data_IF_411335636505
#
_entry.id   IF_411335636505
#
_cell.length_a   1.000
_cell.length_b   1.000
_cell.length_c   1.000
_cell.angle_alpha   90.00
_cell.angle_beta   90.00
_cell.angle_gamma   90.00
#
_symmetry.space_group_name_H-M   'P 1'
#
loop_
_entity.id
_entity.type
_entity.pdbx_description
1 polymer ?
#
# COMPACT_ATOMS: atom_id res chain seq x y z
N UNK A 1 -8.32 12.51 -15.31
CA UNK A 1 -9.19 11.00 -16.15
C UNK A 1 -7.82 10.69 -17.04
N UNK A 2 -7.00 11.40 -16.98
CA UNK A 2 -5.19 10.74 -17.22
C UNK A 2 -4.39 9.82 -16.51
N UNK A 3 -4.81 9.90 -15.41
CA UNK A 3 -3.75 8.99 -14.44
C UNK A 3 -3.33 7.05 -14.76
N UNK A 4 -4.44 6.96 -15.33
CA UNK A 4 -4.95 5.67 -15.56
C UNK A 4 -4.46 4.86 -16.68
N UNK A 5 -3.93 6.01 -17.59
CA UNK A 5 -3.97 5.14 -19.00
C UNK A 5 -2.57 3.87 -18.81
N UNK A 6 -1.62 4.44 -18.78
CA UNK A 6 -0.27 3.57 -18.67
C UNK A 6 -0.42 2.22 -17.82
N UNK A 7 -0.80 1.98 -16.89
CA UNK A 7 -1.45 1.23 -15.83
C UNK A 7 -2.00 -0.07 -16.28
N UNK A 8 -3.70 0.79 -16.86
CA UNK A 8 -4.86 0.19 -17.75
C UNK A 8 -4.30 -0.58 -18.73
N UNK A 9 -3.19 -0.81 -19.51
CA UNK A 9 -2.84 -1.37 -20.71
C UNK A 9 -2.27 -2.73 -20.45
N UNK A 10 -1.80 -2.73 -19.36
CA UNK A 10 -1.26 -3.98 -18.20
C UNK A 10 -2.10 -4.46 -17.97
N UNK A 11 -3.18 -4.09 -17.17
CA UNK A 11 -3.91 -4.81 -16.22
C UNK A 11 -3.86 -4.53 -15.18
N UNK A 12 -3.32 -3.37 -14.80
CA UNK A 12 -2.75 -2.91 -13.47
C UNK A 12 -3.80 -1.64 -12.51
N UNK A 13 -4.30 -1.61 -11.92
CA UNK A 13 -5.06 -0.17 -11.51
C UNK A 13 -3.70 0.38 -9.93
N UNK A 14 -4.04 1.91 -10.43
CA UNK A 14 -3.37 2.45 -9.24
C UNK A 14 -4.17 2.42 -7.92
N UNK A 15 -3.71 1.94 -6.53
CA UNK A 15 -4.48 1.96 -5.72
C UNK A 15 -4.67 3.70 -4.53
N UNK A 16 -3.01 3.27 -3.75
CA UNK A 16 -2.50 4.41 -3.17
C UNK A 16 -1.50 5.36 -3.40
N UNK A 17 -1.26 6.04 -2.87
CA UNK A 17 0.39 6.98 -2.74
C UNK A 17 0.43 7.35 -1.15
N UNK A 18 1.39 7.23 -0.38
CA UNK A 18 1.52 7.80 0.77
C UNK A 18 3.04 8.29 0.97
N UNK A 19 3.39 8.77 2.05
CA UNK A 19 4.47 8.98 2.42
C UNK A 19 4.91 8.64 3.96
N UNK A 20 6.37 8.31 4.61
CA UNK A 20 6.32 8.35 5.69
C UNK A 20 6.49 9.45 6.61
N UNK A 21 6.82 9.42 7.54
CA UNK A 21 6.32 10.40 8.59
C UNK A 21 8.14 11.34 9.02
N UNK A 22 9.54 10.58 8.13
CA UNK A 22 10.69 11.46 8.19
C UNK A 22 10.65 11.96 7.06
N UNK A 23 9.92 11.97 6.35
CA UNK A 23 9.76 12.72 5.14
C UNK A 23 10.84 12.58 4.06
N UNK A 24 11.32 11.29 4.36
CA UNK A 24 12.56 11.08 3.21
C UNK A 24 11.95 9.96 1.99
N UNK A 25 10.68 9.15 2.28
CA UNK A 25 10.36 8.43 1.50
C UNK A 25 8.82 8.45 0.69
N UNK A 26 8.41 8.22 -0.41
CA UNK A 26 7.23 8.20 -0.56
C UNK A 26 7.29 6.61 -1.67
N UNK A 27 5.89 6.10 -0.95
CA UNK A 27 5.47 4.49 -1.48
C UNK A 27 4.25 5.07 -2.26
N UNK A 28 3.86 3.95 -3.64
CA UNK A 28 2.87 3.86 -4.18
C UNK A 28 2.14 2.31 -4.33
N UNK A 29 1.11 1.95 -4.18
CA UNK A 29 0.85 0.38 -4.08
C UNK A 29 -0.49 0.27 -5.29
N UNK A 30 0.11 -0.53 -6.16
CA UNK A 30 -0.72 -1.15 -7.64
C UNK A 30 -0.99 -2.49 -7.24
N UNK A 31 -2.02 -2.51 -7.84
CA UNK A 31 -2.95 -4.19 -7.64
C UNK A 31 -2.95 -4.10 -9.46
N UNK A 32 -2.73 -5.83 -9.58
CA UNK A 32 -2.47 -6.09 -11.07
C UNK A 32 -2.13 -7.51 -11.12
N UNK A 33 -3.28 -8.88 -11.65
CA UNK A 33 -2.45 -9.98 -11.79
C UNK A 33 -2.75 -10.57 -10.71
N UNK A 34 -3.56 -10.32 -9.89
CA UNK A 34 -3.66 -11.17 -8.57
C UNK A 34 -2.72 -10.51 -7.42
N UNK A 35 -1.83 -9.66 -7.57
CA UNK A 35 -1.12 -9.14 -7.05
C UNK A 35 -1.38 -7.63 -6.33
N UNK A 36 -0.63 -7.72 -5.14
CA UNK A 36 -0.70 -5.95 -4.77
C UNK A 36 0.76 -5.71 -4.59
N UNK A 37 1.65 -4.93 -5.13
CA UNK A 37 2.92 -4.48 -5.22
C UNK A 37 2.70 -3.14 -4.15
N UNK A 38 4.15 -3.15 -3.49
CA UNK A 38 4.79 -1.51 -2.89
C UNK A 38 5.66 -1.17 -3.65
N UNK A 39 5.68 -0.07 -4.51
CA UNK A 39 7.03 0.70 -4.65
C UNK A 39 7.05 1.72 -3.86
N UNK A 40 8.38 1.94 -4.18
CA UNK A 40 9.40 2.65 -2.97
C UNK A 40 10.33 3.97 -3.91
N UNK A 41 10.22 4.90 -3.37
CA UNK A 41 10.63 5.95 -3.71
C UNK A 41 11.68 6.68 -2.61
N UNK A 42 13.16 6.75 -2.60
CA UNK A 42 13.90 7.58 -1.55
C UNK A 42 14.23 8.95 -2.53
N UNK A 43 14.17 10.09 -1.06
CA UNK A 43 15.22 10.65 -1.14
C UNK A 43 16.46 10.78 -1.03
N UNK A 44 17.78 10.96 -2.28
CA UNK A 44 19.20 10.99 -2.21
C UNK A 44 19.57 12.05 -1.74
N UNK A 45 19.83 12.37 -0.51
CA UNK A 45 20.65 13.37 0.14
C UNK A 45 21.80 13.76 -1.05
N UNK A 46 22.65 12.86 -1.10
CA UNK A 46 23.72 13.07 -1.71
C UNK A 46 23.80 13.19 -3.48
N UNK A 47 22.41 12.69 -3.92
CA UNK A 47 21.96 13.20 -5.36
C UNK A 47 20.35 14.13 -5.10
N UNK A 48 20.37 15.59 -5.10
CA UNK A 48 19.11 15.92 -4.83
C UNK A 48 18.75 16.40 -6.09
N UNK A 49 19.52 16.44 -7.10
CA UNK A 49 19.83 17.31 -8.16
C UNK A 49 19.12 17.15 -9.60
N UNK A 50 17.98 15.85 -9.17
CA UNK A 50 16.58 15.35 -10.42
C UNK A 50 16.61 14.26 -10.19
N UNK A 51 17.09 13.34 -9.68
CA UNK A 51 16.85 12.30 -9.81
C UNK A 51 14.97 11.73 -9.52
N UNK A 52 14.04 10.89 -10.50
CA UNK A 52 12.46 10.65 -10.40
C UNK A 52 12.11 10.87 -9.02
N UNK A 53 12.67 9.83 -8.42
CA UNK A 53 12.18 9.69 -6.72
C UNK A 53 12.91 11.03 -5.62
N UNK A 54 14.02 11.71 -5.83
CA UNK A 54 13.74 12.67 -5.23
C UNK A 54 12.87 13.80 -5.31
N UNK A 55 12.40 14.14 -6.45
CA UNK A 55 11.16 15.03 -6.93
C UNK A 55 10.23 14.56 -6.45
N UNK A 56 9.60 13.49 -6.44
CA UNK A 56 8.60 12.81 -6.23
C UNK A 56 8.50 13.11 -4.38
N UNK A 57 9.68 12.66 -3.63
CA UNK A 57 9.54 13.10 -2.59
C UNK A 57 9.71 14.72 -1.96
N UNK A 58 10.07 15.48 -2.97
CA UNK A 58 9.89 16.81 -2.52
C UNK A 58 8.43 17.12 -3.07
N UNK A 59 8.42 16.72 -4.09
CA UNK A 59 6.88 17.02 -4.22
C UNK A 59 5.34 16.63 -3.02
N UNK A 60 5.48 15.71 -2.79
CA UNK A 60 4.98 14.93 -1.98
C UNK A 60 4.75 15.53 -0.91
N UNK A 61 5.54 16.00 0.30
CA UNK A 61 6.27 16.19 1.39
C UNK A 61 6.30 17.83 1.30
N UNK A 62 6.30 18.32 -0.09
CA UNK A 62 6.08 19.93 0.32
C UNK A 62 7.42 20.78 0.58
N UNK A 63 8.73 20.01 0.05
CA UNK A 63 9.86 20.16 0.56
C UNK A 63 10.44 21.58 -0.04
N UNK A 64 10.91 22.58 0.91
CA UNK A 64 11.40 23.70 -0.17
C UNK A 64 13.08 23.38 -0.66
N UNK A 65 12.72 23.54 -2.11
CA UNK A 65 13.79 23.19 -3.02
C UNK A 65 14.27 24.33 -4.01
N UNK A 66 15.84 24.46 -3.77
CA UNK A 66 16.42 25.59 -4.23
C UNK A 66 16.36 26.02 -5.43
N UNK A 67 15.06 24.85 -6.68
CA UNK A 67 14.77 24.82 -8.46
C UNK A 67 13.97 24.12 -8.26
N UNK A 68 13.14 24.68 -9.41
CA UNK A 68 11.77 23.92 -9.33
C UNK A 68 12.34 22.92 -10.36
N UNK A 69 13.29 22.21 -10.99
CA UNK A 69 13.54 21.32 -11.66
C UNK A 69 13.66 20.35 -10.67
N UNK A 70 13.72 20.39 -9.53
CA UNK A 70 13.50 19.39 -8.06
C UNK A 70 12.38 18.75 -7.19
N UNK A 71 11.57 19.68 -8.12
CA UNK A 71 9.95 19.25 -7.75
C UNK A 71 9.23 19.14 -8.52
N UNK A 72 7.86 19.19 -9.03
CA UNK A 72 7.05 18.53 -9.79
C UNK A 72 5.87 20.34 -9.69
N UNK A 73 5.38 20.29 -10.92
CA UNK A 73 4.51 21.78 -10.58
C UNK A 73 3.17 21.59 -9.96
N UNK A 74 2.94 20.27 -10.23
CA UNK A 74 1.45 20.18 -9.35
C UNK A 74 1.77 18.37 -8.90
N UNK A 75 1.02 18.01 -7.92
CA UNK A 75 0.71 17.11 -7.00
C UNK A 75 -0.05 15.78 -8.27
N UNK A 76 -0.79 16.67 -9.19
CA UNK A 76 -1.06 15.64 -10.71
C UNK A 76 -0.28 15.64 -11.40
N UNK A 77 0.79 15.85 -11.71
CA UNK A 77 1.84 15.78 -12.34
C UNK A 77 2.88 14.70 -11.80
N UNK A 78 3.16 15.30 -10.72
CA UNK A 78 3.73 13.49 -9.77
C UNK A 78 2.81 12.83 -9.39
N UNK A 79 1.77 12.76 -9.32
CA UNK A 79 1.16 11.31 -9.11
C UNK A 79 1.32 10.60 -10.98
N UNK A 80 0.77 11.68 -11.91
CA UNK A 80 1.47 11.11 -13.42
C UNK A 80 2.47 10.51 -13.12
N UNK A 81 4.11 10.83 -12.65
CA UNK A 81 5.17 10.52 -13.34
C UNK A 81 5.17 8.85 -12.13
N UNK A 82 4.32 9.05 -10.71
CA UNK A 82 4.62 7.75 -10.08
C UNK A 82 4.14 6.76 -10.85
N UNK A 83 3.00 6.59 -11.06
CA UNK A 83 2.06 5.63 -11.81
C UNK A 83 3.39 4.89 -13.47
N UNK A 84 3.36 6.07 -14.19
CA UNK A 84 4.62 5.91 -15.56
C UNK A 84 5.37 5.34 -14.80
N UNK A 85 6.23 5.48 -13.81
CA UNK A 85 7.68 4.73 -13.27
C UNK A 85 6.94 3.48 -13.02
N UNK A 86 5.94 3.00 -12.42
CA UNK A 86 5.68 1.92 -12.30
C UNK A 86 4.87 0.90 -13.57
N UNK A 87 4.19 1.53 -14.26
CA UNK A 87 3.60 0.94 -15.72
C UNK A 87 5.38 0.22 -16.30
N UNK A 88 5.97 1.34 -16.57
CA UNK A 88 7.54 0.98 -16.61
C UNK A 88 7.97 -0.27 -16.04
N UNK A 89 8.56 -0.37 -15.01
CA UNK A 89 8.98 -1.26 -14.20
C UNK A 89 8.16 -2.51 -13.96
N UNK A 90 6.94 -2.53 -14.28
CA UNK A 90 5.65 -3.84 -13.60
C UNK A 90 6.41 -4.84 -14.57
N UNK A 91 6.56 -4.96 -15.72
CA UNK A 91 6.62 -6.38 -16.31
C UNK A 91 7.50 -6.90 -15.89
N UNK A 92 8.89 -6.23 -15.73
CA UNK A 92 9.91 -7.11 -15.36
C UNK A 92 9.71 -7.31 -13.77
N UNK A 93 9.29 -6.74 -12.75
CA UNK A 93 8.77 -7.06 -11.74
C UNK A 93 8.05 -8.18 -11.31
N UNK A 94 6.79 -8.26 -12.10
CA UNK A 94 5.81 -9.25 -12.01
C UNK A 94 6.38 -11.12 -11.36
N UNK A 95 7.18 -10.82 -12.88
CA UNK A 95 8.23 -12.52 -13.14
C UNK A 95 9.04 -12.69 -11.80
N UNK A 96 9.84 -11.62 -11.37
CA UNK A 96 10.63 -11.85 -10.51
C UNK A 96 10.56 -12.36 -8.88
N UNK A 97 10.80 -13.61 -9.06
CA UNK A 97 10.43 -14.57 -8.00
C UNK A 97 10.86 -14.18 -6.19
N UNK A 98 11.82 -12.95 -6.46
CA UNK A 98 12.34 -12.21 -4.99
C UNK A 98 10.86 -11.22 -4.32
N UNK A 99 9.86 -10.81 -5.40
CA UNK A 99 9.50 -10.26 -5.62
C UNK A 99 7.41 -11.17 -4.76
N UNK A 100 7.56 -12.38 -4.65
CA UNK A 100 7.08 -12.96 -4.44
C UNK A 100 7.12 -13.36 -2.74
N UNK A 101 8.29 -12.95 -2.09
CA UNK A 101 8.35 -13.15 -0.78
C UNK A 101 7.97 -11.83 0.08
N UNK A 102 6.95 -12.45 1.16
CA UNK A 102 6.30 -11.33 1.84
C UNK A 102 7.44 -10.80 2.71
N UNK A 103 6.64 -9.41 2.50
CA UNK A 103 7.29 -7.74 3.04
C UNK A 103 7.99 -7.17 1.77
N UNK A 104 8.17 -8.06 0.89
CA UNK A 104 9.20 -7.46 -0.22
C UNK A 104 8.44 -6.18 -0.79
N UNK A 105 9.16 -5.06 -1.05
CA UNK A 105 8.69 -3.88 -1.45
C UNK A 105 10.13 -3.65 -2.58
N UNK A 106 9.22 -2.73 -3.63
CA UNK A 106 10.44 -2.47 -5.01
C UNK A 106 10.79 -0.93 -5.09
N UNK A 107 12.24 -1.07 -5.08
CA UNK A 107 12.92 0.32 -5.04
C UNK A 107 12.74 0.70 -6.35
N UNK A 108 12.35 2.01 -6.60
CA UNK A 108 12.31 2.47 -7.92
C UNK A 108 13.36 3.77 -8.08
N UNK A 109 14.67 3.03 -8.95
CA UNK A 109 15.81 4.19 -8.85
C UNK A 109 15.68 4.35 -10.07
N UNK A 110 16.70 5.57 -10.20
CA UNK A 110 16.94 6.39 -11.62
C UNK A 110 18.81 5.89 -12.35
N UNK A 111 18.89 5.75 -13.05
CA UNK A 111 20.17 4.51 -13.52
C UNK A 111 21.18 6.31 -14.22
N UNK A 112 22.43 6.21 -14.51
CA UNK A 112 22.95 7.14 -15.44
C UNK A 112 22.34 7.80 -16.31
N UNK A 113 21.55 6.99 -16.97
CA UNK A 113 20.32 7.38 -18.39
C UNK A 113 18.99 7.95 -18.52
N UNK A 114 18.68 7.77 -16.98
CA UNK A 114 16.93 8.20 -17.29
C UNK A 114 16.46 7.20 -16.77
N UNK A 115 16.71 6.00 -16.74
CA UNK A 115 16.45 4.36 -16.93
C UNK A 115 15.90 4.21 -15.71
N UNK A 116 14.22 3.89 -15.46
CA UNK A 116 13.90 3.59 -13.99
C UNK A 116 14.11 2.09 -14.12
N UNK A 117 14.36 1.82 -13.06
CA UNK A 117 15.27 0.32 -12.52
C UNK A 117 14.16 0.10 -11.56
N UNK A 118 13.19 -1.30 -11.06
CA UNK A 118 12.69 -2.01 -9.93
C UNK A 118 13.58 -2.73 -9.38
N UNK A 119 14.13 -2.41 -8.31
CA UNK A 119 14.96 -3.53 -7.46
C UNK A 119 13.79 -4.56 -5.90
N UNK A 120 13.71 -5.80 -5.72
CA UNK A 120 12.49 -6.09 -5.00
C UNK A 120 14.06 -5.92 -3.69
N UNK A 121 13.73 -5.17 -2.57
CA UNK A 121 14.09 -5.06 -1.79
C UNK A 121 13.04 -5.36 -0.42
N UNK A 122 13.90 -6.82 0.32
CA UNK A 122 13.05 -6.83 1.83
C UNK A 122 12.73 -6.52 2.70
N UNK A 123 11.62 -5.63 2.82
CA UNK A 123 11.71 -4.49 4.01
C UNK A 123 11.76 -5.04 5.26
N UNK A 124 12.64 -4.54 6.16
CA UNK A 124 12.98 -5.56 7.40
C UNK A 124 11.83 -5.41 8.33
N UNK A 125 11.28 -3.81 8.02
CA UNK A 125 9.85 -3.65 9.03
C UNK A 125 8.68 -4.58 9.05
N UNK A 126 8.73 -5.90 7.88
CA UNK A 126 7.75 -6.56 7.67
C UNK A 126 7.97 -7.48 8.73
N UNK A 127 9.00 -7.96 9.39
CA UNK A 127 8.95 -8.99 10.49
C UNK A 127 8.43 -8.48 11.88
N UNK A 128 8.34 -6.90 12.23
CA UNK A 128 7.89 -6.06 13.01
C UNK A 128 6.31 -6.18 13.00
N UNK A 129 5.95 -6.10 11.78
CA UNK A 129 4.44 -5.84 11.44
C UNK A 129 3.71 -7.06 11.92
N UNK A 130 4.71 -8.44 11.19
CA UNK A 130 3.75 -9.50 11.79
C UNK A 130 4.32 -9.85 13.34
N UNK A 131 5.06 -9.60 14.02
CA UNK A 131 4.94 -9.46 15.42
C UNK A 131 4.04 -8.96 16.14
N UNK A 132 3.25 -7.47 15.23
CA UNK A 132 2.32 -6.94 15.79
C UNK A 132 1.15 -7.93 16.18
N UNK A 133 0.55 -8.50 15.12
CA UNK A 133 -0.28 -9.09 14.45
C UNK A 133 -0.35 -10.45 15.17
N UNK A 134 0.57 -11.06 15.64
CA UNK A 134 0.77 -11.76 16.72
C UNK A 134 0.12 -12.77 17.30
N UNK A 135 -0.20 -11.69 17.99
CA UNK A 135 -1.26 -11.90 19.56
C UNK A 135 -3.02 -11.84 18.76
N UNK A 136 -3.47 -11.74 17.79
CA UNK A 136 -4.63 -11.31 17.33
C UNK A 136 -4.86 -12.85 17.00
N UNK A 137 -5.86 -13.69 17.89
CA UNK A 137 -6.86 -15.13 17.63
C UNK A 137 -7.61 -15.16 16.32
N UNK A 138 -8.26 -16.29 16.13
CA UNK A 138 -9.35 -16.18 15.02
C UNK A 138 -10.80 -15.52 15.96
N UNK A 139 -10.71 -16.08 17.28
CA UNK A 139 -11.79 -15.67 18.13
C UNK A 139 -11.53 -14.19 18.29
N UNK A 140 -11.05 -13.04 17.88
CA UNK A 140 -11.25 -11.79 17.91
C UNK A 140 -11.80 -11.13 16.68
N UNK A 141 -11.59 -12.07 15.45
CA UNK A 141 -12.12 -11.66 14.23
C UNK A 141 -13.26 -12.36 13.54
N UNK A 142 -14.08 -13.16 14.41
CA UNK A 142 -15.14 -14.05 13.71
C UNK A 142 -15.80 -14.35 14.69
N UNK A 143 -16.84 -14.58 14.33
CA UNK A 143 -18.21 -14.99 16.22
C UNK A 143 -17.85 -16.41 15.98
N UNK A 144 -17.82 -17.34 17.05
CA UNK A 144 -17.78 -18.42 17.56
C UNK A 144 -18.22 -19.60 16.92
N UNK A 145 -19.36 -19.31 15.90
CA UNK A 145 -19.93 -20.08 15.10
C UNK A 145 -19.57 -20.43 13.45
N UNK A 146 -18.35 -19.44 13.16
CA UNK A 146 -18.22 -19.07 12.12
C UNK A 146 -16.99 -19.62 11.69
N UNK A 147 -16.40 -19.93 10.54
CA UNK A 147 -15.30 -20.30 9.87
C UNK A 147 -14.80 -19.34 9.51
N UNK A 148 -13.64 -18.52 9.79
CA UNK A 148 -12.88 -17.63 8.94
C UNK A 148 -12.85 -17.91 7.26
N UNK A 149 -12.90 -17.43 6.26
CA UNK A 149 -12.53 -17.89 5.01
C UNK A 149 -11.28 -16.83 4.77
N UNK A 150 -10.21 -17.53 4.09
CA UNK A 150 -9.44 -16.94 3.38
C UNK A 150 -9.78 -16.60 1.90
N UNK A 151 -9.48 -15.37 1.96
CA UNK A 151 -9.71 -15.00 -0.03
C UNK A 151 -8.51 -14.34 -0.24
N UNK A 152 -8.06 -15.28 -1.24
CA UNK A 152 -7.09 -14.37 -2.16
C UNK A 152 -6.94 -13.17 -2.38
N UNK A 153 -6.25 -12.41 -2.27
CA UNK A 153 -6.36 -11.18 -3.37
C UNK A 153 -6.80 -10.50 -4.87
N UNK A 154 -6.58 -11.68 -5.68
CA UNK A 154 -6.98 -11.84 -6.89
C UNK A 154 -8.53 -11.85 -6.89
N UNK A 155 -9.19 -12.45 -5.88
CA UNK A 155 -10.55 -12.43 -5.77
C UNK A 155 -10.95 -10.91 -5.67
N UNK A 156 -9.99 -9.76 -5.17
CA UNK A 156 -10.84 -8.66 -4.30
C UNK A 156 -10.58 -7.41 -5.63
N UNK A 157 -11.98 -6.92 -5.75
CA UNK A 157 -11.41 -5.66 -6.58
C UNK A 157 -11.67 -4.68 -5.60
N UNK A 158 -10.87 -4.25 -5.35
CA UNK A 158 -10.93 -2.13 -4.64
C UNK A 158 -11.46 -1.13 -5.25
N UNK A 159 -12.92 -0.85 -4.64
CA UNK A 159 -13.18 -0.05 -5.28
C UNK A 159 -13.28 1.62 -5.00
N UNK A 160 -12.76 2.01 -3.35
CA UNK A 160 -12.90 2.91 -2.98
C UNK A 160 -12.27 3.02 -1.28
N UNK A 161 -11.49 3.72 -1.20
CA UNK A 161 -10.99 4.24 0.65
C UNK A 161 -12.83 4.81 1.25
N UNK A 162 -12.94 4.32 1.85
CA UNK A 162 -14.02 4.71 2.98
C UNK A 162 -13.68 5.89 4.16
N UNK A 163 -12.55 6.21 4.24
CA UNK A 163 -11.79 7.03 5.07
C UNK A 163 -11.37 6.35 6.85
N UNK A 164 -11.26 6.85 7.74
CA UNK A 164 -11.25 6.50 9.36
C UNK A 164 -9.67 6.22 9.41
N UNK A 165 -9.32 5.20 10.60
CA UNK A 165 -8.53 5.10 10.81
C UNK A 165 -7.96 3.42 10.48
N UNK A 166 -6.56 3.05 9.71
CA UNK A 166 -6.15 1.68 9.51
C UNK A 166 -6.56 1.87 7.68
N UNK A 167 -6.54 0.71 7.05
CA UNK A 167 -7.06 0.13 6.09
C UNK A 167 -8.77 0.27 5.76
N UNK A 168 -9.73 1.10 5.38
CA UNK A 168 -10.65 0.87 5.46
C UNK A 168 -11.54 1.23 4.02
N UNK A 169 -11.88 0.15 3.21
CA UNK A 169 -12.13 -0.07 1.76
C UNK A 169 -13.49 -0.45 1.46
N UNK A 170 -13.99 -0.37 0.26
CA UNK A 170 -14.78 -1.00 -0.35
C UNK A 170 -14.46 -1.59 -1.10
N UNK A 171 -15.05 -2.91 -1.08
CA UNK A 171 -14.29 -4.06 -2.17
C UNK A 171 -15.59 -4.79 -2.42
N UNK A 172 -15.24 -5.46 -4.22
CA UNK A 172 -16.11 -6.45 -4.47
C UNK A 172 -15.14 -7.90 -4.44
N UNK A 173 -15.79 -8.93 -3.77
CA UNK A 173 -15.61 -10.02 -4.05
C UNK A 173 -16.41 -11.10 -5.05
N UNK A 174 -15.11 -11.40 -5.90
CA UNK A 174 -15.47 -12.07 -7.02
C UNK A 174 -14.89 -13.78 -6.87
N UNK A 175 -16.12 -14.68 -6.46
CA UNK A 175 -15.84 -15.67 -5.63
C UNK A 175 -16.55 -16.38 -6.97
N UNK A 176 -16.01 -17.56 -7.54
CA UNK A 176 -15.84 -17.87 -9.12
C UNK A 176 -16.88 -18.29 -9.43
N UNK A 177 -18.20 -18.63 -9.04
CA UNK A 177 -19.57 -19.41 -9.37
C UNK A 177 -21.05 -18.27 -8.94
N UNK A 178 -20.69 -17.16 -8.10
CA UNK A 178 -21.91 -16.13 -7.57
C UNK A 178 -21.81 -15.31 -7.68
N UNK A 179 -23.10 -14.43 -7.60
CA UNK A 179 -22.71 -12.72 -8.13
C UNK A 179 -22.00 -12.19 -7.07
N UNK A 180 -20.92 -11.43 -7.93
CA UNK A 180 -19.81 -10.70 -6.89
C UNK A 180 -21.14 -9.89 -5.60
N UNK A 181 -20.51 -10.08 -4.65
CA UNK A 181 -21.20 -9.26 -3.45
C UNK A 181 -19.85 -7.92 -3.26
N UNK A 182 -20.43 -6.73 -2.31
CA UNK A 182 -19.93 -6.05 -2.10
C UNK A 182 -19.92 -5.97 -0.59
N UNK A 183 -18.75 -5.60 -0.14
CA UNK A 183 -18.18 -5.89 1.13
C UNK A 183 -17.30 -4.42 1.59
N UNK A 184 -17.49 -4.44 3.03
CA UNK A 184 -15.89 -3.38 3.24
C UNK A 184 -14.81 -4.09 4.01
N UNK A 185 -14.01 -3.92 3.63
CA UNK A 185 -12.54 -4.48 3.81
C UNK A 185 -12.17 -3.06 4.80
N UNK A 186 -11.91 -3.70 6.30
CA UNK A 186 -11.26 -2.90 7.22
C UNK A 186 -10.24 -4.20 7.97
N UNK A 187 -8.66 -3.40 8.38
CA UNK A 187 -7.89 -3.99 8.49
C UNK A 187 -6.75 -3.05 8.79
N UNK A 188 -5.71 -3.61 9.80
CA UNK A 188 -4.54 -2.99 10.08
C UNK A 188 -3.41 -3.63 8.83
N UNK A 189 -3.25 -3.00 7.33
CA UNK A 189 -2.74 -3.87 6.58
C UNK A 189 -0.62 -3.05 6.32
N UNK A 190 -0.21 -3.48 5.82
CA UNK A 190 1.45 -3.40 5.81
C UNK A 190 1.31 -1.82 5.50
N UNK A 191 1.01 -1.41 4.32
CA UNK A 191 0.55 0.00 3.93
C UNK A 191 0.01 0.65 5.12
N UNK A 192 -0.34 0.82 6.27
CA UNK A 192 -0.47 1.41 7.54
C UNK A 192 0.02 1.34 8.36
N UNK A 193 0.85 0.09 8.44
CA UNK A 193 2.25 -0.11 9.56
C UNK A 193 3.51 1.05 9.15
N UNK A 194 3.54 0.84 7.48
CA UNK A 194 4.74 1.89 7.48
C UNK A 194 4.36 3.45 7.04
N UNK A 195 3.06 3.67 7.36
CA UNK A 195 2.40 5.15 7.39
C UNK A 195 3.05 5.41 8.74
N UNK A 196 2.93 4.78 9.77
CA UNK A 196 2.60 5.07 11.47
C UNK A 196 3.68 4.39 12.13
N UNK A 197 4.91 3.69 11.43
CA UNK A 197 5.79 3.26 12.48
C UNK A 197 7.10 4.22 12.65
N UNK A 198 7.19 4.26 14.03
CA UNK A 198 7.82 5.34 14.43
C UNK A 198 9.01 4.56 15.43
N UNK A 199 10.19 4.75 16.27
CA UNK A 199 11.22 4.56 16.87
C UNK A 199 10.50 3.46 17.89
N UNK A 200 9.82 3.84 18.83
CA UNK A 200 9.00 3.12 19.79
C UNK A 200 7.58 2.71 19.49
N UNK A 201 7.33 2.56 18.09
CA UNK A 201 5.99 1.87 17.38
C UNK A 201 4.98 1.40 18.50
N UNK A 202 4.86 2.31 19.73
CA UNK A 202 3.82 2.71 21.00
C UNK A 202 2.25 3.11 19.62
N UNK A 203 2.54 3.83 18.74
CA UNK A 203 1.28 4.19 18.24
C UNK A 203 1.03 2.88 17.44
N UNK A 204 1.43 2.14 16.34
CA UNK A 204 1.46 1.20 15.85
C UNK A 204 1.06 -0.01 16.55
N UNK A 205 1.02 -0.41 17.84
CA UNK A 205 0.63 -1.38 19.09
C UNK A 205 -0.65 -0.46 19.11
N UNK A 206 -0.83 0.31 19.31
CA UNK A 206 -2.17 0.84 20.33
C UNK A 206 -3.32 0.82 18.85
N UNK A 207 -3.29 1.32 17.56
CA UNK A 207 -3.69 0.93 16.83
C UNK A 207 -4.41 -0.30 16.27
N UNK A 208 -3.06 -1.45 16.28
CA UNK A 208 -3.38 -2.63 16.19
C UNK A 208 -4.40 -3.04 17.67
N UNK A 209 -4.24 -3.05 18.06
CA UNK A 209 -5.06 -3.45 19.79
C UNK A 209 -6.51 -2.43 19.72
N UNK A 210 -6.66 -1.64 19.37
CA UNK A 210 -7.76 -0.68 19.34
C UNK A 210 -8.70 -1.58 17.95
N UNK A 211 -8.07 -1.46 16.98
CA UNK A 211 -8.64 -2.58 15.66
C UNK A 211 -8.98 -3.85 16.00
N UNK A 212 -8.00 -4.26 17.10
CA UNK A 212 -8.90 -6.21 17.45
C UNK A 212 -9.48 -6.09 18.23
N UNK A 213 -9.56 -4.99 19.45
CA UNK A 213 -10.67 -4.75 20.38
C UNK A 213 -12.40 -4.37 19.85
N UNK A 214 -12.44 -3.96 18.35
CA UNK A 214 -13.33 -3.28 17.82
C UNK A 214 -13.68 -4.45 17.21
N UNK A 215 -12.91 -5.30 16.21
CA UNK A 215 -13.64 -6.74 15.90
C UNK A 215 -14.11 -7.58 16.73
N UNK A 216 -13.57 -7.76 18.01
CA UNK A 216 -13.63 -8.60 19.09
C UNK A 216 -15.45 -8.22 19.46
N UNK A 217 -15.54 -6.99 19.72
CA UNK A 217 -16.87 -6.49 20.20
C UNK A 217 -17.92 -6.82 19.13
N UNK A 218 -17.77 -6.49 17.73
CA UNK A 218 -18.55 -7.21 16.74
C UNK A 218 -18.43 -8.65 16.63
N UNK A 219 -17.87 -9.46 16.53
CA UNK A 219 -17.21 -10.91 16.85
C UNK A 219 -18.34 -11.24 17.96
N UNK A 220 -17.91 -10.56 18.78
CA UNK A 220 -18.93 -11.21 20.37
C UNK A 220 -20.54 -10.98 20.34
N UNK A 221 -20.81 -9.83 19.36
CA UNK A 221 -21.86 -9.23 19.56
C UNK A 221 -23.15 -10.38 18.82
N UNK A 222 -24.39 -10.42 19.40
CA UNK A 222 -25.23 -11.34 19.27
C UNK A 222 -25.77 -11.07 17.84
N UNK A 223 -26.15 -11.44 16.89
CA UNK A 223 -27.26 -11.33 15.62
C UNK A 223 -28.04 -10.02 15.79
N UNK A 224 -27.93 -9.02 15.24
CA UNK A 224 -28.69 -7.52 15.12
C UNK A 224 -29.54 -7.08 13.80
N UNK A 225 -30.51 -7.12 13.75
CA UNK A 225 -30.68 -6.40 12.06
C UNK A 225 -30.20 -5.03 11.77
N UNK A 226 -30.23 -4.36 12.66
CA UNK A 226 -29.53 -2.92 12.50
C UNK A 226 -28.10 -2.90 13.15
N UNK A 227 -27.12 -4.22 12.94
CA UNK A 227 -26.21 -3.71 13.24
C UNK A 227 -25.15 -4.83 12.27
#
# INVERSE_FOLDING_TARGET
>A
MTERRSLSALGVSPDSIWGDENETIVYAQALGQGKALIFRFHLNPNNPLGSLSSRIVSCYHDLEVSNEAFTFQNRGAMRNAIWSAIATVWPSCINEPAILEAGTVIDLTTYKAGEIVGLAYREPLFTQYIDLLRNIRWSDLVTQNHIPRIVDISEVVFLEAMGGRGCCKRVRVQTGLEKSSTFVFKGIDFQTYLQLHDDDDEFAHTMVETWRRSSKLVADMPPHPNI
#
